data_IF_207533998476
#
_entry.id   IF_207533998476
#
_cell.length_a   1.000
_cell.length_b   1.000
_cell.length_c   1.000
_cell.angle_alpha   90.00
_cell.angle_beta   90.00
_cell.angle_gamma   90.00
#
_symmetry.space_group_name_H-M   'P 1'
#
loop_
_entity.id
_entity.type
_entity.pdbx_description
1 polymer ?
#
# COMPACT_ATOMS: atom_id res chain seq x y z
N UNK A 1 13.34 -4.44 -12.53
CA UNK A 1 13.43 -3.40 -11.54
C UNK A 1 12.59 -3.79 -10.39
N UNK A 2 12.42 -3.87 -9.03
CA UNK A 2 11.64 -4.64 -7.40
C UNK A 2 10.59 -4.18 -7.89
N UNK A 3 9.51 -4.69 -7.43
CA UNK A 3 8.38 -3.75 -7.39
C UNK A 3 7.86 -3.70 -5.78
N UNK A 4 6.73 -2.86 -5.49
CA UNK A 4 6.71 -2.61 -4.21
C UNK A 4 5.78 -1.84 -3.87
N UNK A 5 4.99 -2.07 -3.03
CA UNK A 5 3.69 -1.44 -2.27
C UNK A 5 3.65 -0.42 -1.40
N UNK A 6 3.37 0.50 -1.13
CA UNK A 6 3.07 1.41 0.09
C UNK A 6 2.15 1.17 0.73
N UNK A 7 2.44 1.23 2.03
CA UNK A 7 1.47 1.00 3.41
C UNK A 7 0.93 2.22 4.24
N UNK A 8 0.17 3.26 4.20
CA UNK A 8 0.16 4.01 4.84
C UNK A 8 -0.28 3.49 6.41
N UNK A 9 0.40 3.93 7.26
CA UNK A 9 -0.22 3.13 8.66
C UNK A 9 -0.89 4.30 9.39
N UNK A 10 -1.73 4.05 10.71
CA UNK A 10 -2.00 4.74 11.77
C UNK A 10 -2.83 5.62 11.17
N UNK A 11 -3.81 5.11 10.06
CA UNK A 11 -4.99 6.56 9.33
C UNK A 11 -6.32 6.56 10.91
N UNK A 12 -6.23 6.16 12.02
CA UNK A 12 -6.98 6.25 12.81
C UNK A 12 -6.49 7.45 13.62
N UNK A 13 -5.08 7.97 13.41
CA UNK A 13 -4.68 9.40 13.88
C UNK A 13 -5.47 10.60 12.99
N UNK A 14 -5.76 10.60 12.13
CA UNK A 14 -5.86 11.65 11.28
C UNK A 14 -7.63 11.46 10.52
N UNK A 15 -8.20 13.02 10.27
CA UNK A 15 -9.66 12.60 10.19
C UNK A 15 -9.46 12.32 8.28
N UNK A 16 -10.58 11.30 8.51
CA UNK A 16 -10.73 10.87 6.75
C UNK A 16 -10.00 11.33 5.26
N UNK A 17 -10.63 12.72 5.44
CA UNK A 17 -10.54 13.81 4.50
C UNK A 17 -8.64 14.08 4.34
N UNK A 18 -7.99 13.96 5.69
CA UNK A 18 -6.52 14.24 5.94
C UNK A 18 -6.10 13.51 5.46
N UNK A 19 -5.92 12.17 5.56
CA UNK A 19 -6.17 10.53 4.89
C UNK A 19 -5.79 10.79 3.55
N UNK A 20 -6.73 10.83 3.09
CA UNK A 20 -7.19 10.73 1.97
C UNK A 20 -6.26 11.73 0.68
N UNK A 21 -5.90 13.48 1.46
CA UNK A 21 -5.56 14.55 0.97
C UNK A 21 -3.69 13.99 1.06
N UNK A 22 -3.52 13.57 2.15
CA UNK A 22 -2.02 12.98 2.58
C UNK A 22 -1.37 11.84 1.19
N UNK A 23 -2.50 10.95 0.97
CA UNK A 23 -1.92 10.14 0.16
C UNK A 23 -2.03 10.47 -1.16
N UNK A 24 -3.21 11.27 -1.69
CA UNK A 24 -3.34 11.37 -3.07
C UNK A 24 -1.86 12.40 -3.60
N UNK A 25 -1.69 13.71 -2.56
CA UNK A 25 -0.23 14.38 -2.55
C UNK A 25 0.97 13.77 -2.41
N UNK A 26 1.27 11.99 -1.61
CA UNK A 26 2.71 11.97 -1.75
C UNK A 26 2.33 11.01 -2.91
N UNK A 27 1.66 10.68 -3.86
CA UNK A 27 0.97 9.76 -5.00
C UNK A 27 1.53 10.88 -6.31
N UNK A 28 1.16 11.82 -6.39
CA UNK A 28 1.47 13.63 -7.12
C UNK A 28 2.92 13.44 -6.96
N UNK A 29 3.13 13.55 -5.68
CA UNK A 29 4.93 13.71 -5.61
C UNK A 29 5.94 12.62 -6.47
N UNK A 30 5.40 11.32 -6.12
CA UNK A 30 6.15 10.25 -6.48
C UNK A 30 5.96 10.33 -7.99
N UNK A 31 4.99 10.48 -8.88
CA UNK A 31 4.99 10.48 -9.91
C UNK A 31 5.71 11.52 -10.74
N UNK A 32 6.82 12.60 -10.35
CA UNK A 32 7.36 13.22 -10.97
C UNK A 32 8.88 12.10 -10.69
N UNK A 33 8.84 11.29 -10.01
CA UNK A 33 10.26 10.55 -9.79
C UNK A 33 10.56 9.06 -10.35
N UNK A 34 8.75 8.52 -10.57
CA UNK A 34 8.89 6.80 -11.31
C UNK A 34 8.21 7.03 -12.66
N UNK A 35 8.42 6.21 -13.44
CA UNK A 35 7.68 6.03 -14.64
C UNK A 35 5.99 5.36 -13.91
N UNK A 36 6.12 4.75 -13.30
CA UNK A 36 4.89 3.88 -12.52
C UNK A 36 4.19 4.21 -11.06
N UNK A 37 3.41 3.99 -10.85
CA UNK A 37 3.31 4.53 -9.19
C UNK A 37 2.86 3.25 -8.64
N UNK A 38 3.31 2.94 -7.41
CA UNK A 38 3.19 1.62 -7.26
C UNK A 38 1.82 1.58 -5.90
N UNK A 39 1.23 0.51 -5.83
CA UNK A 39 0.19 0.26 -5.34
C UNK A 39 0.38 0.81 -3.54
N UNK A 40 -0.81 1.30 -3.44
CA UNK A 40 -1.11 2.04 -1.85
C UNK A 40 -2.23 1.19 -1.07
N UNK A 41 -1.81 0.82 0.22
CA UNK A 41 -3.05 0.64 1.07
C UNK A 41 -3.10 2.25 2.38
N UNK A 42 -4.00 1.90 2.80
CA UNK A 42 -4.19 2.79 4.07
C UNK A 42 -4.64 1.94 4.88
N UNK A 43 -3.90 1.90 5.71
CA UNK A 43 -4.21 0.78 7.20
C UNK A 43 -4.51 1.73 9.06
N UNK A 44 -4.96 0.46 9.59
CA UNK A 44 -4.94 1.25 10.80
C UNK A 44 -4.98 -0.43 11.60
N UNK A 45 -4.00 -0.54 12.44
CA UNK A 45 -3.46 -1.53 13.28
C UNK A 45 -4.91 -1.07 15.00
N UNK A 46 -5.05 0.09 15.00
CA UNK A 46 -6.03 0.15 16.01
C UNK A 46 -6.85 -0.39 15.85
N UNK A 47 -7.68 -0.01 14.40
CA UNK A 47 -8.97 0.19 14.40
C UNK A 47 -8.88 -1.68 13.21
N UNK A 48 -8.30 -2.12 13.01
CA UNK A 48 -8.18 -3.20 11.63
C UNK A 48 -8.71 -2.98 10.58
N UNK A 49 -8.48 -1.57 10.35
CA UNK A 49 -8.61 -1.45 9.13
C UNK A 49 -7.78 -1.35 7.46
N UNK A 50 -7.44 -2.17 6.11
CA UNK A 50 -6.88 -2.01 5.65
C UNK A 50 -5.65 -3.85 5.99
N UNK A 51 -6.28 -4.64 6.44
CA UNK A 51 -5.46 -6.01 6.85
C UNK A 51 -5.94 -6.77 5.49
N UNK A 52 -7.14 -7.19 5.88
CA UNK A 52 -7.65 -8.25 4.60
C UNK A 52 -6.95 -7.79 3.25
N UNK A 53 -6.79 -6.60 3.08
CA UNK A 53 -6.61 -5.88 1.64
C UNK A 53 -5.19 -5.86 1.40
N UNK A 54 -4.17 -6.10 2.48
CA UNK A 54 -2.97 -5.86 2.80
C UNK A 54 -2.49 -7.95 2.88
N UNK A 55 -3.48 -8.79 3.31
CA UNK A 55 -2.88 -9.78 3.48
C UNK A 55 -3.18 -10.50 2.17
N UNK A 56 -4.60 -10.01 1.29
CA UNK A 56 -4.50 -10.28 0.10
C UNK A 56 -3.68 -9.87 -0.94
N UNK A 57 -2.90 -8.65 -1.33
CA UNK A 57 -1.90 -8.19 -1.80
C UNK A 57 -0.44 -9.39 -1.75
N UNK A 58 -0.37 -9.75 -0.59
CA UNK A 58 0.74 -10.63 0.09
C UNK A 58 0.66 -12.11 -0.20
N UNK A 59 -0.71 -12.47 -0.59
CA UNK A 59 -0.93 -13.32 -0.81
C UNK A 59 -0.45 -13.46 -2.21
N UNK A 60 -1.44 -12.92 -2.83
CA UNK A 60 -1.16 -12.52 -4.67
C UNK A 60 0.64 -12.61 -4.76
N UNK A 61 1.26 -12.07 -4.23
CA UNK A 61 2.99 -12.11 -4.44
C UNK A 61 3.42 -13.38 -3.99
N UNK A 62 2.86 -14.12 -3.01
CA UNK A 62 3.07 -15.52 -2.84
C UNK A 62 2.92 -16.08 -4.26
N UNK A 63 1.98 -16.28 -4.11
CA UNK A 63 1.52 -16.95 -5.52
C UNK A 63 2.36 -16.70 -6.64
N UNK A 64 2.52 -14.95 -7.14
CA UNK A 64 3.07 -14.69 -8.10
C UNK A 64 4.44 -15.50 -8.25
N UNK A 65 5.31 -15.28 -7.19
CA UNK A 65 7.08 -15.09 -6.70
C UNK A 65 6.90 -17.02 -5.87
N UNK A 66 6.03 -17.90 -6.36
CA UNK A 66 6.40 -18.92 -5.39
C UNK A 66 7.64 -19.79 -6.48
N UNK A 67 8.45 -19.84 -5.81
CA UNK A 67 9.81 -20.84 -6.49
C UNK A 67 9.37 -22.22 -6.90
N UNK A 68 9.41 -22.81 -8.18
CA UNK A 68 9.39 -24.06 -8.32
C UNK A 68 9.94 -24.82 -7.31
N UNK A 69 9.30 -26.07 -6.44
CA UNK A 69 10.07 -26.67 -5.50
C UNK A 69 10.54 -27.77 -6.34
N UNK A 70 12.05 -27.36 -6.03
CA UNK A 70 13.36 -28.33 -6.66
C UNK A 70 13.07 -29.98 -6.50
#
# INVERSE_FOLDING_TARGET
EIPYTVIFTKSDKEKPGVVARNVKDFFETLRNTLPFLPEGFVTSAEKKTGVDEVLDCIAQYNELYEEPQS
#
